data_IF_690601082863
#
_entry.id   IF_690601082863
#
_cell.length_a   1.000
_cell.length_b   1.000
_cell.length_c   1.000
_cell.angle_alpha   90.00
_cell.angle_beta   90.00
_cell.angle_gamma   90.00
#
_symmetry.space_group_name_H-M   'P 1'
#
loop_
_entity.id
_entity.type
_entity.pdbx_description
1 polymer ?
#
# COMPACT_ATOMS: atom_id res chain seq x y z
N UNK A 1 7.20 -18.04 -0.82
CA UNK A 1 5.94 -18.19 -0.01
C UNK A 1 4.86 -17.71 -0.33
N UNK A 2 3.98 -18.76 -0.40
CA UNK A 2 2.60 -18.25 -1.05
C UNK A 2 2.04 -16.61 -0.49
N UNK A 3 1.68 -15.91 -1.75
CA UNK A 3 0.55 -14.93 -1.18
C UNK A 3 -0.38 -14.85 -0.48
N UNK A 4 -0.48 -13.61 0.83
CA UNK A 4 -1.25 -13.69 1.73
C UNK A 4 -2.54 -13.01 0.87
N UNK A 5 -4.50 -13.37 1.58
CA UNK A 5 -5.33 -12.75 0.70
C UNK A 5 -5.43 -12.38 2.16
N UNK A 6 -5.40 -10.39 1.71
CA UNK A 6 -5.67 -9.55 2.97
C UNK A 6 -7.27 -8.68 3.00
N UNK A 7 -7.76 -9.02 4.17
CA UNK A 7 -9.19 -8.50 4.36
C UNK A 7 -9.27 -7.27 5.24
N UNK A 8 -10.55 -6.85 5.78
CA UNK A 8 -10.54 -6.07 6.73
C UNK A 8 -10.13 -6.94 7.98
N UNK A 9 -10.94 -7.94 8.05
CA UNK A 9 -10.23 -8.76 9.38
C UNK A 9 -9.10 -9.22 10.02
N UNK A 10 -8.00 -9.23 8.96
CA UNK A 10 -6.81 -9.32 9.11
C UNK A 10 -5.58 -8.34 8.69
N UNK A 11 -5.78 -7.30 8.17
CA UNK A 11 -5.61 -5.93 7.78
C UNK A 11 -4.08 -5.28 9.13
N UNK A 12 -4.85 -5.47 10.24
CA UNK A 12 -4.40 -4.68 11.34
C UNK A 12 -3.45 -5.59 11.91
N UNK A 13 -3.33 -6.33 11.80
CA UNK A 13 -2.83 -7.90 12.34
C UNK A 13 -1.61 -8.19 11.24
N UNK A 14 -1.48 -8.08 10.12
CA UNK A 14 -0.57 -8.70 9.36
C UNK A 14 0.17 -7.15 8.82
N UNK A 15 -0.55 -5.83 8.50
CA UNK A 15 0.19 -4.83 8.48
C UNK A 15 1.25 -4.34 9.86
N UNK A 16 0.63 -4.13 11.19
CA UNK A 16 1.21 -4.22 12.51
C UNK A 16 2.46 -5.45 12.83
N UNK A 17 1.98 -6.25 12.22
CA UNK A 17 3.18 -7.62 12.80
C UNK A 17 4.39 -7.92 12.30
N UNK A 18 3.76 -6.96 10.47
CA UNK A 18 5.48 -6.90 9.63
C UNK A 18 5.72 -5.64 9.14
N UNK A 19 6.98 -5.83 9.45
CA UNK A 19 7.92 -4.49 8.80
C UNK A 19 7.89 -3.67 7.88
N UNK A 20 7.51 -4.95 6.47
CA UNK A 20 7.81 -5.02 5.28
C UNK A 20 6.37 -5.76 4.75
N UNK A 21 5.70 -4.92 4.00
CA UNK A 21 4.21 -5.72 3.14
C UNK A 21 4.46 -5.21 1.87
N UNK A 22 4.11 -5.97 1.00
CA UNK A 22 3.56 -5.28 -0.72
C UNK A 22 2.32 -5.84 -0.77
N UNK A 23 1.80 -4.88 -1.35
CA UNK A 23 0.02 -5.10 -1.33
C UNK A 23 -0.18 -4.81 -2.93
N UNK A 24 -1.08 -5.93 -3.26
CA UNK A 24 -1.24 -5.84 -4.78
C UNK A 24 -2.78 -5.91 -4.33
N UNK A 25 -3.65 -4.54 -5.50
CA UNK A 25 -5.17 -4.32 -5.15
C UNK A 25 -5.66 -4.62 -6.01
N UNK A 26 -6.44 -5.92 -6.49
CA UNK A 26 -6.98 -6.57 -7.62
C UNK A 26 -8.40 -6.52 -7.79
N UNK A 27 -8.97 -7.42 -8.91
CA UNK A 27 -10.35 -8.05 -8.98
C UNK A 27 -10.16 -8.81 -10.36
N UNK A 28 -11.17 -9.79 -10.46
CA UNK A 28 -10.84 -11.32 -11.34
C UNK A 28 -11.31 -10.09 -13.25
N UNK A 29 -12.39 -9.26 -12.67
CA UNK A 29 -12.50 -8.76 -14.52
C UNK A 29 -11.45 -8.31 -14.47
N UNK A 30 -10.53 -7.84 -14.04
CA UNK A 30 -9.19 -6.97 -14.84
C UNK A 30 -8.26 -7.34 -15.56
N UNK A 31 -8.14 -6.81 -16.50
CA UNK A 31 -7.23 -7.89 -17.60
C UNK A 31 -5.70 -7.42 -17.37
N UNK A 32 -4.97 -6.68 -17.28
CA UNK A 32 -4.10 -6.34 -16.49
C UNK A 32 -3.47 -6.85 -15.04
N UNK A 33 -4.64 -6.68 -14.07
CA UNK A 33 -4.85 -7.39 -12.96
C UNK A 33 -3.80 -8.94 -13.39
N UNK A 34 -4.57 -9.65 -14.42
CA UNK A 34 -4.22 -10.86 -14.62
C UNK A 34 -2.71 -11.24 -15.21
N UNK A 35 -2.21 -10.19 -16.12
CA UNK A 35 -1.51 -10.29 -16.04
C UNK A 35 -0.32 -10.06 -15.20
N UNK A 36 -0.17 -9.10 -14.28
CA UNK A 36 0.74 -8.84 -13.06
C UNK A 36 0.40 -9.69 -11.79
N UNK A 37 -0.57 -10.58 -11.87
CA UNK A 37 -0.69 -11.91 -10.73
C UNK A 37 0.30 -12.64 -11.10
N UNK A 38 0.73 -13.55 -12.15
CA UNK A 38 1.98 -14.34 -12.21
C UNK A 38 3.12 -13.88 -11.16
N UNK A 39 3.30 -12.59 -12.42
CA UNK A 39 4.66 -11.58 -11.60
C UNK A 39 4.82 -11.63 -10.55
N UNK A 40 4.02 -11.25 -9.78
CA UNK A 40 3.98 -10.89 -8.29
C UNK A 40 4.13 -12.20 -7.32
N UNK A 41 3.43 -13.01 -7.44
CA UNK A 41 3.36 -14.66 -7.08
C UNK A 41 4.95 -15.47 -7.26
N UNK A 42 5.38 -14.89 -8.57
CA UNK A 42 6.79 -15.09 -8.59
C UNK A 42 7.74 -14.78 -7.98
N UNK A 43 7.54 -13.24 -7.74
CA UNK A 43 8.20 -12.69 -6.63
C UNK A 43 8.17 -12.74 -5.22
N UNK A 44 7.19 -13.48 -5.20
CA UNK A 44 6.99 -13.54 -3.58
C UNK A 44 7.36 -15.25 -3.19
N UNK A 45 8.17 -16.00 -4.03
CA UNK A 45 9.12 -16.87 -3.80
C UNK A 45 10.61 -16.48 -3.72
N UNK A 46 10.99 -15.48 -3.72
CA UNK A 46 11.93 -15.18 -4.01
C UNK A 46 13.01 -14.26 -2.92
N UNK A 47 11.50 -13.71 -2.03
CA UNK A 47 11.76 -12.70 -0.80
C UNK A 47 11.14 -13.43 0.05
N UNK A 48 11.72 -13.38 1.26
CA UNK A 48 12.12 -14.26 2.54
C UNK A 48 11.44 -13.39 3.63
N UNK A 49 11.82 -11.73 3.43
CA UNK A 49 11.90 -10.05 3.95
C UNK A 49 10.80 -9.79 4.11
N UNK A 50 9.58 -10.25 3.38
CA UNK A 50 8.22 -9.02 2.81
C UNK A 50 7.51 -10.05 3.10
N UNK A 51 6.46 -9.82 3.47
CA UNK A 51 5.05 -10.09 3.55
C UNK A 51 4.34 -9.62 2.03
N UNK A 52 3.62 -10.55 1.12
CA UNK A 52 2.90 -10.77 0.31
C UNK A 52 1.89 -10.65 0.08
N UNK A 53 0.75 -9.57 0.07
CA UNK A 53 -0.99 -9.57 0.02
C UNK A 53 -1.31 -9.19 -0.93
N UNK A 54 -2.48 -9.66 -0.91
CA UNK A 54 -3.55 -9.57 -1.94
C UNK A 54 -5.09 -8.73 -1.69
N UNK A 55 -5.24 -7.96 -2.08
CA UNK A 55 -6.63 -7.26 -2.01
C UNK A 55 -7.74 -7.61 -3.14
N UNK A 56 -8.48 -8.47 -3.04
CA UNK A 56 -9.72 -8.38 -4.18
C UNK A 56 -10.53 -6.75 -3.49
N UNK A 57 -10.68 -5.71 -4.52
CA UNK A 57 -11.03 -4.50 -4.41
C UNK A 57 -12.82 -4.89 -4.62
N UNK A 58 -13.44 -6.22 -5.23
CA UNK A 58 -14.73 -6.48 -5.02
C UNK A 58 -15.00 -6.78 -3.78
N UNK A 59 -14.33 -7.98 -3.20
CA UNK A 59 -14.72 -8.23 -1.96
C UNK A 59 -14.43 -7.45 -0.65
N UNK A 60 -13.86 -6.53 -0.53
CA UNK A 60 -13.25 -5.41 0.16
C UNK A 60 -13.09 -4.22 -0.10
N UNK A 61 -14.56 -3.82 -0.31
CA UNK A 61 -14.15 -2.36 -1.46
C UNK A 61 -14.38 -1.33 -0.06
N UNK A 62 -14.43 -1.50 1.72
CA UNK A 62 -14.19 -0.60 2.40
C UNK A 62 -12.64 -0.81 2.52
N UNK A 63 -11.90 -1.53 2.64
CA UNK A 63 -10.96 -1.56 2.69
C UNK A 63 -9.97 -0.94 1.66
N UNK A 64 -10.60 -1.25 0.17
CA UNK A 64 -9.56 -0.58 -0.83
C UNK A 64 -10.27 0.98 -0.52
N UNK A 65 -11.38 1.80 -0.27
CA UNK A 65 -11.60 2.58 0.44
C UNK A 65 -10.55 3.27 1.28
N UNK A 66 -10.49 2.72 2.14
CA UNK A 66 -9.66 3.51 3.40
C UNK A 66 -8.36 3.44 2.87
N UNK A 67 -8.11 2.66 2.13
CA UNK A 67 -6.38 2.95 1.40
C UNK A 67 -6.66 3.47 0.05
N UNK A 68 -7.65 4.25 -0.10
CA UNK A 68 -7.65 5.36 -1.04
C UNK A 68 -7.56 5.09 -2.69
N UNK A 69 -7.76 3.22 -3.10
CA UNK A 69 -7.35 2.99 -4.03
C UNK A 69 -8.73 3.10 -4.87
N UNK A 70 -7.84 4.08 -6.31
CA UNK A 70 -8.71 4.67 -7.33
C UNK A 70 -9.18 4.00 -8.53
N UNK A 71 -7.72 3.07 -8.90
CA UNK A 71 -8.47 1.90 -10.34
C UNK A 71 -7.41 0.50 -9.37
N UNK A 72 -7.30 -0.10 -10.67
CA UNK A 72 -6.73 -1.52 -10.81
C UNK A 72 -5.99 -1.78 -11.57
N UNK A 73 -4.77 -2.17 -11.71
CA UNK A 73 -4.10 -3.06 -10.35
C UNK A 73 -3.55 -1.54 -9.80
N UNK A 74 -3.35 -1.69 -8.80
CA UNK A 74 -2.60 -0.78 -7.64
C UNK A 74 -1.29 -1.50 -6.71
N UNK A 75 -0.31 -1.03 -6.87
CA UNK A 75 0.97 -1.70 -5.85
C UNK A 75 1.17 -1.00 -4.45
N UNK A 76 0.79 -1.38 -3.56
CA UNK A 76 1.36 -0.55 -2.75
C UNK A 76 2.37 -0.86 -1.69
N UNK A 77 3.58 -0.43 -0.48
CA UNK A 77 4.61 -0.77 -0.01
C UNK A 77 4.21 -0.17 1.21
N UNK A 78 4.01 -0.78 2.20
CA UNK A 78 3.71 -0.47 3.59
C UNK A 78 5.09 -0.99 4.50
N UNK A 79 5.77 -0.24 5.05
CA UNK A 79 7.07 -0.56 6.10
C UNK A 79 6.68 0.29 7.57
N UNK A 80 6.27 -0.33 8.42
CA UNK A 80 6.34 -0.28 9.40
C UNK A 80 5.31 0.48 9.76
N UNK A 81 3.92 0.26 9.51
CA UNK A 81 3.15 0.77 9.28
C UNK A 81 3.06 2.02 8.53
N UNK A 82 3.33 2.51 7.80
CA UNK A 82 3.87 3.58 6.78
C UNK A 82 3.71 2.74 5.28
N UNK A 83 2.52 3.93 4.71
CA UNK A 83 2.45 3.62 3.02
C UNK A 83 3.67 4.56 2.35
N UNK A 84 4.64 4.06 2.33
CA UNK A 84 5.90 4.59 1.22
C UNK A 84 5.87 4.30 0.02
N UNK A 85 4.97 3.74 -0.52
CA UNK A 85 4.99 3.49 -2.00
C UNK A 85 3.30 2.99 -2.36
N UNK A 86 2.80 3.82 -3.25
CA UNK A 86 1.67 3.53 -3.94
C UNK A 86 1.15 3.86 -5.36
N UNK A 87 1.02 2.86 -6.48
CA UNK A 87 0.87 3.40 -7.60
C UNK A 87 -0.08 2.64 -8.18
N UNK A 88 -0.63 3.34 -9.16
CA UNK A 88 -1.57 2.18 -10.05
C UNK A 88 -1.00 2.19 -11.41
N UNK A 89 -1.00 0.79 -11.57
CA UNK A 89 -0.80 -0.21 -12.78
C UNK A 89 0.00 -1.27 -12.57
N UNK A 90 -0.03 -2.24 -13.52
CA UNK A 90 0.89 -3.35 -13.45
C UNK A 90 1.89 -3.07 -13.40
N UNK A 91 3.38 -3.26 -12.67
CA UNK A 91 4.58 -3.58 -12.68
C UNK A 91 5.41 -4.59 -13.79
N UNK A 92 5.59 -4.33 -14.43
CA UNK A 92 6.69 -5.39 -15.03
C UNK A 92 7.81 -6.14 -14.08
N UNK A 93 8.27 -7.35 -14.31
CA UNK A 93 9.15 -7.78 -13.04
C UNK A 93 10.45 -7.12 -12.67
N UNK A 94 10.89 -6.70 -13.44
CA UNK A 94 12.07 -5.74 -13.09
C UNK A 94 11.63 -4.48 -12.62
N UNK A 95 10.73 -3.59 -12.51
CA UNK A 95 10.15 -2.78 -12.02
C UNK A 95 9.86 -2.78 -10.73
N UNK A 96 8.86 -4.06 -10.53
CA UNK A 96 8.65 -4.74 -9.55
C UNK A 96 9.69 -4.86 -8.43
N UNK A 97 10.95 -5.54 -8.88
CA UNK A 97 12.10 -5.44 -8.30
C UNK A 97 12.70 -4.63 -7.77
N UNK A 98 12.94 -3.07 -8.71
CA UNK A 98 13.32 -2.12 -8.53
C UNK A 98 12.90 -1.43 -7.31
N UNK A 99 11.37 -1.43 -7.32
CA UNK A 99 10.58 -0.36 -6.11
C UNK A 99 10.48 -1.67 -4.66
N UNK A 100 10.64 -2.84 -4.70
CA UNK A 100 11.20 -3.48 -3.59
C UNK A 100 12.61 -2.88 -2.82
N UNK A 101 13.26 -2.91 -3.90
CA UNK A 101 15.17 -2.80 -3.55
C UNK A 101 15.41 -0.90 -2.92
N UNK A 102 14.44 -0.14 -3.50
CA UNK A 102 14.35 1.30 -3.32
C UNK A 102 13.68 1.31 -2.18
N UNK A 103 12.54 0.65 -1.70
CA UNK A 103 11.43 0.75 -0.41
C UNK A 103 12.28 -0.07 0.45
N UNK A 104 13.47 -0.75 0.19
CA UNK A 104 14.29 -1.93 1.43
C UNK A 104 15.19 -0.75 1.66
N UNK A 105 16.04 -0.34 0.90
CA UNK A 105 17.33 0.90 0.95
C UNK A 105 16.30 2.38 1.93
N UNK A 106 14.62 2.77 2.14
CA UNK A 106 14.74 3.54 2.34
C UNK A 106 15.01 3.30 4.08
N UNK A 107 15.44 4.90 4.73
CA UNK A 107 15.82 5.36 6.13
C UNK A 107 14.26 5.51 6.40
N UNK A 108 13.77 4.33 7.28
CA UNK A 108 12.93 4.57 8.47
C UNK A 108 12.46 5.64 9.11
N UNK A 109 14.04 5.83 9.68
CA UNK A 109 13.99 7.13 10.75
C UNK A 109 13.40 8.65 10.02
N UNK A 110 13.98 8.67 8.92
CA UNK A 110 13.44 10.18 8.18
C UNK A 110 12.08 9.84 7.48
N UNK A 111 11.92 9.14 7.27
CA UNK A 111 10.62 8.51 6.82
C UNK A 111 9.23 8.93 7.53
N UNK A 112 9.65 8.25 9.30
CA UNK A 112 8.76 8.41 10.33
C UNK A 112 8.73 10.21 10.66
N UNK A 113 9.86 10.45 10.68
CA UNK A 113 10.24 12.52 11.01
C UNK A 113 9.33 12.94 9.76
N UNK A 114 9.41 12.71 8.33
CA UNK A 114 8.32 13.20 7.29
C UNK A 114 7.35 13.70 7.23
N UNK A 115 6.51 11.85 7.98
CA UNK A 115 5.02 11.44 8.02
C UNK A 115 4.77 12.81 9.56
N UNK A 116 5.14 12.60 10.46
CA UNK A 116 4.82 13.32 11.60
C UNK A 116 4.89 14.42 10.95
N UNK A 117 6.01 15.14 10.62
CA UNK A 117 5.50 16.86 9.66
C UNK A 117 4.84 16.84 9.11
N UNK A 118 4.68 16.10 7.76
CA UNK A 118 3.16 15.94 7.30
C UNK A 118 2.15 15.98 7.49
N UNK A 119 1.79 14.99 8.75
CA UNK A 119 0.48 15.01 9.32
C UNK A 119 0.32 16.28 10.04
N UNK A 120 0.98 16.90 10.64
CA UNK A 120 1.23 18.21 11.62
C UNK A 120 0.63 19.24 10.86
N UNK A 121 1.03 19.58 9.30
CA UNK A 121 0.95 20.37 8.19
C UNK A 121 -0.73 20.52 7.63
N UNK A 122 -0.93 18.79 7.34
CA UNK A 122 -1.89 18.61 7.22
C UNK A 122 -3.10 19.06 8.20
N UNK A 123 -3.09 18.69 9.58
CA UNK A 123 -3.87 18.88 10.75
C UNK A 123 -3.75 20.05 10.91
N UNK A 124 -3.14 21.03 11.15
CA UNK A 124 -2.71 22.44 11.37
C UNK A 124 -3.76 23.29 9.86
N UNK A 125 -3.43 22.60 8.52
CA UNK A 125 -4.23 23.19 7.32
C UNK A 125 -6.21 23.42 7.63
N UNK A 126 -6.11 21.84 8.25
CA UNK A 126 -7.83 21.07 8.30
C UNK A 126 -8.63 22.09 9.67
N UNK A 127 -7.64 22.39 10.38
CA UNK A 127 -8.14 22.97 11.76
C UNK A 127 -8.30 24.92 11.52
N UNK A 128 -7.27 25.15 10.30
CA UNK A 128 -7.64 26.78 9.76
C UNK A 128 -9.15 27.05 8.99
N UNK A 129 -9.67 25.76 8.16
CA UNK A 129 -10.08 26.02 7.52
C UNK A 129 -11.98 25.40 8.00
N UNK A 130 -11.87 25.07 9.20
CA UNK A 130 -12.89 24.69 10.12
C UNK A 130 -13.33 26.13 10.48
N UNK A 131 -12.17 26.83 11.02
CA UNK A 131 -12.59 27.99 11.59
C UNK A 131 -12.99 29.39 10.51
N UNK A 132 -12.66 29.20 9.22
CA UNK A 132 -13.48 30.33 8.50
C UNK A 132 -15.00 29.89 7.90
N UNK A 133 -15.71 28.87 7.89
CA UNK A 133 -16.63 28.23 7.76
C UNK A 133 -17.94 28.81 8.62
N UNK A 134 -17.36 29.27 10.08
CA UNK A 134 -18.07 29.64 11.45
C UNK A 134 -17.88 31.11 11.06
N UNK A 135 -17.98 31.97 10.48
CA UNK A 135 -17.52 33.18 10.86
C UNK A 135 -18.63 33.92 9.77
N UNK A 136 -19.39 33.52 8.87
CA UNK A 136 -20.13 33.79 7.86
C UNK A 136 -21.82 33.97 8.39
#
# INVERSE_FOLDING_TARGET
MSTIELTKDNFDEIVSGNDFVLIDFWAEWCGPCKQFGPVFEKSSETHDDLVFAKVDTEAQPELAQALQIQSIPTVMIVRENIAVFAQPGALPAEALEDVIGQARALDMDEVRASVTEAQQGEQAQAAEQGQQAQGS
#
